data_IF_151172479439
#
_entry.id   IF_151172479439
#
_cell.length_a   1.000
_cell.length_b   1.000
_cell.length_c   1.000
_cell.angle_alpha   90.00
_cell.angle_beta   90.00
_cell.angle_gamma   90.00
#
_symmetry.space_group_name_H-M   'P 1'
#
loop_
_entity.id
_entity.type
_entity.pdbx_description
1 polymer ?
#
# COMPACT_ATOMS: atom_id res chain seq x y z
N UNK A 1 -1.67 34.09 21.85
CA UNK A 1 -1.78 32.26 21.35
C UNK A 1 -2.71 32.95 20.16
N UNK A 2 -1.85 33.08 18.99
CA UNK A 2 -3.02 32.93 17.85
C UNK A 2 -3.51 31.53 17.28
N UNK A 3 -4.92 31.86 16.80
CA UNK A 3 -6.32 31.01 16.77
C UNK A 3 -5.54 30.50 15.65
N UNK A 4 -4.93 30.66 14.15
CA UNK A 4 -3.74 29.88 13.51
C UNK A 4 -3.61 28.64 14.17
N UNK A 5 -2.34 29.13 14.84
CA UNK A 5 -1.24 27.87 15.73
C UNK A 5 -2.23 26.72 16.24
N UNK A 6 -3.42 27.48 17.34
CA UNK A 6 -3.88 25.97 17.91
C UNK A 6 -4.49 25.36 16.90
N UNK A 7 -4.94 25.65 15.48
CA UNK A 7 -6.06 25.04 14.17
C UNK A 7 -5.33 23.93 13.82
N UNK A 8 -4.19 24.90 13.48
CA UNK A 8 -2.65 24.05 12.72
C UNK A 8 -2.74 22.61 13.63
N UNK A 9 -2.41 22.99 14.77
CA UNK A 9 -1.79 21.93 15.70
C UNK A 9 -2.89 20.94 16.25
N UNK A 10 -4.32 21.19 16.20
CA UNK A 10 -5.34 20.39 16.17
C UNK A 10 -5.00 19.33 14.87
N UNK A 11 -5.14 20.17 13.52
CA UNK A 11 -5.73 19.48 12.29
C UNK A 11 -4.22 18.59 12.05
N UNK A 12 -2.91 19.11 12.56
CA UNK A 12 -1.95 17.71 12.63
C UNK A 12 -2.18 16.24 13.20
N UNK A 13 -2.75 17.07 14.56
CA UNK A 13 -3.30 15.61 15.66
C UNK A 13 -4.02 15.00 15.49
N UNK A 14 -4.93 15.49 14.55
CA UNK A 14 -6.17 15.06 14.09
C UNK A 14 -5.73 13.92 12.41
N UNK A 15 -4.82 14.56 11.68
CA UNK A 15 -4.24 13.85 10.60
C UNK A 15 -3.57 12.72 11.25
N UNK A 16 -2.79 13.01 12.12
CA UNK A 16 -2.29 11.62 12.96
C UNK A 16 -2.75 10.36 13.28
N UNK A 17 -4.40 11.34 14.03
CA UNK A 17 -4.63 10.26 14.42
C UNK A 17 -5.71 8.94 13.51
N UNK A 18 -6.10 10.11 12.31
CA UNK A 18 -7.09 9.25 11.73
C UNK A 18 -6.62 8.34 10.91
N UNK A 19 -5.21 8.85 9.83
CA UNK A 19 -4.26 8.22 9.28
C UNK A 19 -3.83 7.06 10.13
N UNK A 20 -3.11 7.02 11.24
CA UNK A 20 -2.26 6.46 11.71
C UNK A 20 -2.52 6.02 13.28
N UNK A 21 -3.92 5.16 13.80
CA UNK A 21 -4.43 4.94 14.56
C UNK A 21 -2.82 4.47 15.67
N UNK A 22 -2.97 4.68 17.18
CA UNK A 22 -1.91 4.48 18.20
C UNK A 22 -2.12 2.94 18.33
N UNK A 23 -3.58 2.31 18.16
CA UNK A 23 -3.59 0.76 18.36
C UNK A 23 -3.26 -0.06 17.06
N UNK A 24 -3.76 0.52 16.26
CA UNK A 24 -3.06 -0.45 14.93
C UNK A 24 -1.76 -0.27 14.80
N UNK A 25 -1.18 0.93 14.56
CA UNK A 25 0.60 1.32 14.43
C UNK A 25 1.56 0.30 15.64
N UNK A 26 1.03 0.10 16.89
CA UNK A 26 1.29 -0.28 17.99
C UNK A 26 1.44 -1.77 17.60
N UNK A 27 0.13 -2.36 17.19
CA UNK A 27 -0.18 -3.99 16.62
C UNK A 27 1.56 -4.31 15.27
N UNK A 28 0.84 -3.28 14.24
CA UNK A 28 1.79 -3.75 13.21
C UNK A 28 3.37 -3.48 13.28
N UNK A 29 3.71 -2.73 14.06
CA UNK A 29 4.78 -2.62 14.31
C UNK A 29 5.18 -3.55 15.24
N UNK A 30 4.61 -4.02 16.11
CA UNK A 30 5.11 -5.79 16.60
C UNK A 30 4.95 -6.62 15.59
N UNK A 31 4.18 -7.14 14.73
CA UNK A 31 4.09 -7.96 13.72
C UNK A 31 5.34 -7.95 13.44
N UNK A 32 5.67 -6.89 12.56
CA UNK A 32 6.47 -6.68 11.71
C UNK A 32 7.84 -7.02 12.16
N UNK A 33 8.10 -6.78 13.13
CA UNK A 33 9.14 -7.03 14.45
C UNK A 33 9.16 -7.99 14.95
N UNK A 34 8.25 -9.12 15.05
CA UNK A 34 8.00 -10.61 15.65
C UNK A 34 8.61 -11.08 14.27
N UNK A 35 8.17 -10.50 13.23
CA UNK A 35 8.26 -11.39 12.06
C UNK A 35 10.00 -11.24 11.36
N UNK A 36 10.45 -10.07 12.02
CA UNK A 36 12.04 -9.63 11.27
C UNK A 36 13.07 -10.05 11.82
N UNK A 37 12.62 -10.41 13.81
CA UNK A 37 13.08 -10.25 14.37
C UNK A 37 13.97 -9.22 14.95
N UNK A 38 13.72 -7.99 14.68
CA UNK A 38 14.18 -6.67 14.97
C UNK A 38 13.57 -5.67 14.02
N UNK A 39 13.23 -4.78 14.36
CA UNK A 39 12.04 -3.10 13.78
C UNK A 39 13.55 -2.35 13.61
N UNK A 40 13.76 -2.84 11.73
CA UNK A 40 14.91 -1.83 11.44
C UNK A 40 14.41 -0.86 10.44
N UNK A 41 15.00 0.11 9.26
CA UNK A 41 14.60 0.73 8.05
C UNK A 41 13.81 0.24 7.58
N UNK A 42 13.96 -0.94 7.31
CA UNK A 42 12.60 -1.76 6.03
C UNK A 42 11.48 -1.76 6.68
N UNK A 43 11.31 -2.33 8.10
CA UNK A 43 10.12 -2.28 8.75
C UNK A 43 9.39 -0.59 8.67
N UNK A 44 10.02 0.05 8.85
CA UNK A 44 9.79 1.74 9.12
C UNK A 44 9.01 2.25 7.57
N UNK A 45 9.79 1.13 6.37
CA UNK A 45 9.20 1.84 4.97
C UNK A 45 8.09 0.71 4.74
N UNK A 46 8.11 -0.41 5.05
CA UNK A 46 7.11 -1.06 5.37
C UNK A 46 5.64 -0.63 5.63
N UNK A 47 5.95 0.06 7.01
CA UNK A 47 5.03 0.76 7.98
C UNK A 47 4.58 1.88 6.90
N UNK A 48 5.54 2.37 6.51
CA UNK A 48 4.92 3.57 5.40
C UNK A 48 3.98 3.38 4.18
N UNK A 49 4.62 2.28 3.78
CA UNK A 49 3.61 1.57 2.55
C UNK A 49 2.41 1.66 3.05
N UNK A 50 2.16 0.40 3.82
CA UNK A 50 0.98 -0.05 4.97
C UNK A 50 -0.45 1.06 5.09
N UNK A 51 0.00 2.26 5.87
CA UNK A 51 -0.38 3.38 6.12
C UNK A 51 -0.37 4.05 4.68
N UNK A 52 0.31 4.16 4.06
CA UNK A 52 -0.09 4.85 2.67
C UNK A 52 0.70 6.12 3.19
N UNK A 53 1.19 6.92 3.75
CA UNK A 53 2.15 7.68 4.25
C UNK A 53 3.60 8.16 3.95
N UNK A 54 4.12 9.11 3.94
CA UNK A 54 5.64 9.73 3.92
C UNK A 54 6.29 9.02 4.97
N UNK A 55 7.29 8.68 4.48
CA UNK A 55 8.77 8.35 5.47
C UNK A 55 8.48 9.50 6.97
N UNK A 56 8.39 10.34 6.72
CA UNK A 56 8.80 11.88 7.68
C UNK A 56 7.14 11.53 8.60
N UNK A 57 5.86 11.27 7.67
CA UNK A 57 4.65 11.19 8.68
C UNK A 57 4.92 10.06 9.85
N UNK A 58 5.42 8.87 9.32
CA UNK A 58 5.30 7.49 9.96
C UNK A 58 6.47 7.29 11.04
N UNK A 59 7.90 8.41 10.69
CA UNK A 59 8.84 8.01 11.82
C UNK A 59 8.56 8.61 12.85
N UNK A 60 7.42 10.44 12.79
CA UNK A 60 7.43 11.12 13.49
C UNK A 60 5.66 10.51 14.05
N UNK A 61 5.44 9.76 13.97
CA UNK A 61 3.96 9.15 14.48
C UNK A 61 4.66 7.84 15.59
N UNK A 62 5.57 7.30 15.31
CA UNK A 62 6.42 6.07 15.91
C UNK A 62 7.26 6.54 16.62
N UNK A 63 8.22 7.92 16.84
CA UNK A 63 8.84 9.04 17.73
C UNK A 63 7.74 9.10 18.92
N UNK A 64 6.64 9.76 18.58
CA UNK A 64 5.27 10.28 19.28
C UNK A 64 4.51 9.24 19.90
N UNK A 65 4.91 7.96 19.92
CA UNK A 65 4.24 6.71 20.43
C UNK A 65 5.50 5.94 21.38
N UNK A 66 6.56 6.54 20.97
CA UNK A 66 7.74 6.19 21.81
C UNK A 66 8.11 4.82 21.49
N UNK A 67 7.57 4.25 19.82
CA UNK A 67 8.51 3.31 19.26
C UNK A 67 9.80 3.44 18.60
N UNK A 68 10.12 4.80 18.60
CA UNK A 68 11.34 5.17 18.04
C UNK A 68 12.11 6.05 18.73
N UNK A 69 12.85 6.16 18.99
CA UNK A 69 13.71 7.74 19.63
C UNK A 69 13.55 8.70 19.41
N UNK A 70 12.94 10.00 19.65
CA UNK A 70 13.01 11.05 19.11
C UNK A 70 14.17 11.50 18.14
N UNK A 71 13.92 11.76 17.11
CA UNK A 71 15.28 12.47 16.01
C UNK A 71 15.64 11.30 15.55
N UNK A 72 14.90 10.36 15.19
CA UNK A 72 15.32 9.32 13.84
C UNK A 72 14.81 9.65 12.38
N UNK A 73 13.88 10.13 12.49
CA UNK A 73 13.90 11.05 11.10
C UNK A 73 14.94 12.26 10.38
N UNK A 74 15.18 12.79 11.41
CA UNK A 74 16.82 13.76 11.24
C UNK A 74 17.96 13.09 11.03
N UNK A 75 18.19 11.99 11.54
CA UNK A 75 18.97 11.26 11.36
C UNK A 75 19.01 9.85 10.21
N UNK A 76 18.07 9.77 9.87
CA UNK A 76 17.57 9.16 9.29
C UNK A 76 17.79 9.66 7.24
N UNK A 77 16.65 10.82 7.23
CA UNK A 77 17.10 12.49 6.22
C UNK A 77 18.72 12.22 5.90
N UNK A 78 19.68 12.55 7.03
CA UNK A 78 20.99 13.00 6.96
C UNK A 78 21.88 11.71 6.68
N UNK A 79 21.67 10.58 6.70
CA UNK A 79 21.87 9.54 6.00
C UNK A 79 21.79 8.91 4.37
N UNK A 80 20.61 9.77 3.68
CA UNK A 80 20.37 9.87 2.36
C UNK A 80 18.70 8.99 2.28
N UNK A 81 18.22 8.26 3.63
CA UNK A 81 17.05 8.35 2.95
C UNK A 81 15.91 8.74 2.63
N UNK A 82 15.42 8.24 0.65
CA UNK A 82 14.46 8.98 0.28
C UNK A 82 13.47 8.44 -0.05
N UNK A 83 12.43 8.96 -0.93
CA UNK A 83 11.73 8.05 -1.74
C UNK A 83 11.49 6.89 -2.64
N UNK A 84 13.09 6.67 -3.47
CA UNK A 84 13.43 5.48 -3.89
C UNK A 84 13.52 4.18 -3.02
N UNK A 85 14.06 4.77 -1.83
CA UNK A 85 13.90 3.37 -0.65
C UNK A 85 12.62 3.03 -0.49
N UNK A 86 11.38 3.68 -0.34
CA UNK A 86 10.13 3.85 -0.02
C UNK A 86 9.50 2.77 -1.62
N UNK A 87 9.44 2.75 -3.05
CA UNK A 87 9.49 2.65 -4.30
C UNK A 87 9.44 0.81 -4.15
N UNK A 88 11.03 0.78 -3.57
CA UNK A 88 11.47 -0.38 -3.50
C UNK A 88 10.98 -1.19 -2.94
N UNK A 89 10.47 -1.03 -1.90
CA UNK A 89 9.77 -1.59 -0.83
C UNK A 89 8.30 -1.71 -0.89
N UNK A 90 7.89 -1.05 -1.81
CA UNK A 90 6.43 -0.95 -2.06
C UNK A 90 6.17 -1.96 -3.29
N UNK A 91 7.35 -2.55 -3.96
CA UNK A 91 7.38 -3.21 -5.03
C UNK A 91 7.41 -4.53 -4.54
N UNK A 92 8.65 -4.83 -3.64
CA UNK A 92 8.34 -5.99 -2.56
C UNK A 92 7.27 -6.41 -2.06
N UNK A 93 6.40 -5.50 -1.55
CA UNK A 93 5.29 -5.99 -1.03
C UNK A 93 4.27 -5.89 -1.67
N UNK A 94 3.63 -5.13 -3.06
CA UNK A 94 3.43 -5.38 -4.10
C UNK A 94 3.21 -6.50 -5.19
N UNK A 95 4.09 -7.92 -4.63
CA UNK A 95 4.08 -8.74 -5.96
C UNK A 95 2.39 -9.46 -5.10
N UNK A 96 2.13 -9.89 -6.84
CA UNK A 96 0.81 -9.80 -7.96
C UNK A 96 -0.83 -10.25 -6.49
N UNK A 97 -0.75 -8.98 -5.93
CA UNK A 97 -2.04 -9.37 -5.29
C UNK A 97 -3.10 -8.14 -5.98
N UNK A 98 -2.28 -7.50 -7.39
CA UNK A 98 -3.44 -6.35 -7.86
C UNK A 98 -4.77 -7.08 -9.01
N UNK A 99 -4.87 -8.45 -8.83
CA UNK A 99 -5.89 -9.41 -9.40
C UNK A 99 -6.83 -9.39 -8.14
N UNK A 100 -6.33 -9.59 -6.91
CA UNK A 100 -7.07 -9.14 -5.81
C UNK A 100 -7.85 -8.17 -5.63
N UNK A 101 -7.53 -7.12 -6.06
CA UNK A 101 -8.41 -5.93 -6.32
C UNK A 101 -9.48 -5.65 -6.38
N UNK A 102 -10.35 -6.72 -7.53
CA UNK A 102 -11.26 -6.65 -8.24
C UNK A 102 -11.91 -8.20 -7.89
N UNK A 103 -13.62 -8.13 -7.96
CA UNK A 103 -14.25 -9.19 -8.03
C UNK A 103 -14.17 -9.71 -9.10
N UNK A 104 -13.86 -11.56 -9.11
CA UNK A 104 -14.30 -11.95 -10.30
C UNK A 104 -15.03 -11.91 -11.22
N UNK A 105 -15.94 -10.91 -10.99
CA UNK A 105 -17.47 -10.93 -12.02
C UNK A 105 -16.53 -9.58 -12.75
N UNK A 106 -16.05 -8.55 -11.90
CA UNK A 106 -15.35 -7.59 -12.64
C UNK A 106 -14.16 -7.63 -13.87
N UNK A 107 -13.61 -9.24 -13.16
CA UNK A 107 -12.42 -9.03 -13.88
C UNK A 107 -13.20 -9.60 -14.91
N UNK A 108 -14.37 -10.52 -15.38
CA UNK A 108 -15.52 -11.64 -16.28
C UNK A 108 -16.09 -9.86 -17.56
N UNK A 109 -16.28 -9.09 -16.52
CA UNK A 109 -16.98 -7.92 -17.36
C UNK A 109 -15.83 -6.88 -18.23
N UNK A 110 -14.42 -6.97 -17.81
CA UNK A 110 -13.22 -6.20 -18.10
C UNK A 110 -12.92 -7.42 -19.78
N UNK A 111 -12.73 -8.68 -19.27
CA UNK A 111 -12.40 -9.58 -20.70
C UNK A 111 -13.58 -9.76 -21.28
N UNK A 112 -14.85 -9.64 -21.07
CA UNK A 112 -15.78 -9.87 -21.79
C UNK A 112 -16.04 -8.73 -22.81
N UNK A 113 -15.29 -7.44 -21.89
CA UNK A 113 -15.25 -6.12 -23.12
C UNK A 113 -14.19 -5.42 -24.14
N UNK A 114 -13.44 -6.67 -23.85
CA UNK A 114 -11.81 -6.95 -24.32
C UNK A 114 -12.51 -7.43 -25.54
N UNK A 115 -13.01 -9.06 -25.46
CA UNK A 115 -13.34 -9.74 -26.68
C UNK A 115 -14.52 -8.81 -27.29
N UNK A 116 -15.32 -8.30 -26.93
CA UNK A 116 -16.06 -7.76 -27.84
C UNK A 116 -15.45 -6.41 -28.49
N UNK A 117 -14.46 -6.18 -28.22
CA UNK A 117 -13.51 -4.94 -28.65
C UNK A 117 -14.09 -3.58 -28.15
N UNK A 118 -15.33 -3.86 -27.15
CA UNK A 118 -15.38 -2.27 -26.53
C UNK A 118 -14.63 -1.63 -25.48
N UNK A 119 -13.46 -2.06 -25.38
CA UNK A 119 -12.24 -1.82 -24.51
C UNK A 119 -10.56 -2.64 -24.88
N UNK A 120 -10.09 -1.69 -25.32
CA UNK A 120 -8.60 -1.77 -25.33
C UNK A 120 -7.91 -2.55 -24.02
N UNK A 121 -6.49 -3.15 -24.12
CA UNK A 121 -5.86 -3.58 -22.86
C UNK A 121 -5.62 -2.19 -21.79
N UNK A 122 -4.75 -1.49 -23.03
CA UNK A 122 -4.70 0.19 -22.31
C UNK A 122 -5.82 0.89 -21.38
N UNK A 123 -6.92 0.82 -22.26
CA UNK A 123 -8.32 1.43 -21.83
C UNK A 123 -8.56 0.62 -20.21
N UNK A 124 -8.49 -0.88 -20.39
CA UNK A 124 -8.61 -1.56 -19.22
C UNK A 124 -7.53 -1.15 -17.89
N UNK A 125 -6.58 -1.25 -18.66
CA UNK A 125 -5.18 -1.11 -17.39
C UNK A 125 -5.77 0.51 -16.95
N UNK A 126 -6.33 1.37 -17.16
CA UNK A 126 -6.40 2.75 -17.37
C UNK A 126 -7.39 2.58 -15.80
N UNK A 127 -8.69 2.07 -16.38
CA UNK A 127 -9.76 1.89 -15.57
C UNK A 127 -9.46 1.53 -14.08
N UNK A 128 -8.81 -0.18 -14.35
CA UNK A 128 -8.81 -1.05 -13.28
C UNK A 128 -7.43 -0.59 -12.53
N UNK A 129 -6.51 0.45 -13.54
CA UNK A 129 -5.06 0.80 -12.41
C UNK A 129 -4.03 -0.37 -12.68
N UNK A 130 -4.35 -1.05 -13.09
CA UNK A 130 -3.47 -2.23 -13.37
C UNK A 130 -2.21 -2.12 -14.49
N UNK A 131 -1.31 -2.05 -14.33
CA UNK A 131 -0.34 -2.81 -14.93
C UNK A 131 -0.99 -3.84 -16.62
N UNK A 132 0.08 -3.48 -17.99
CA UNK A 132 -0.45 -3.77 -18.94
C UNK A 132 -0.13 -5.75 -18.60
N UNK A 133 0.52 -6.06 -17.91
CA UNK A 133 0.94 -7.48 -17.63
C UNK A 133 -0.37 -7.77 -17.27
N UNK A 134 0.06 -7.71 -15.99
CA UNK A 134 -1.49 -8.01 -14.92
C UNK A 134 -3.08 -8.28 -15.59
N UNK A 135 -3.02 -7.21 -16.70
CA UNK A 135 -4.40 -7.09 -17.74
C UNK A 135 -4.04 -8.14 -18.41
N UNK A 136 -2.84 -8.42 -18.95
CA UNK A 136 -3.01 -9.58 -20.08
C UNK A 136 -3.16 -11.42 -19.45
N UNK A 137 -2.59 -11.16 -17.75
CA UNK A 137 -2.62 -12.31 -17.26
C UNK A 137 -4.01 -12.29 -16.97
N UNK A 138 -5.09 -11.26 -16.53
CA UNK A 138 -6.27 -10.95 -16.10
C UNK A 138 -7.39 -11.95 -17.44
N UNK A 139 -7.00 -11.11 -18.77
CA UNK A 139 -7.88 -11.65 -20.25
C UNK A 139 -7.11 -13.47 -20.59
N UNK A 140 -6.34 -13.84 -20.51
CA UNK A 140 -5.94 -15.34 -20.60
C UNK A 140 -6.39 -15.73 -19.66
N UNK A 141 -6.51 -15.93 -18.30
CA UNK A 141 -7.34 -16.72 -17.21
C UNK A 141 -8.43 -16.79 -17.05
N UNK A 142 -9.70 -16.07 -17.83
CA UNK A 142 -10.86 -15.50 -17.95
C UNK A 142 -11.72 -15.66 -19.35
N UNK A 143 -11.07 -16.28 -19.98
CA UNK A 143 -11.02 -16.30 -21.59
C UNK A 143 -12.37 -17.55 -21.52
N UNK A 144 -13.66 -17.59 -21.80
CA UNK A 144 -14.86 -18.86 -21.90
C UNK A 144 -13.94 -19.63 -22.70
N UNK A 145 -13.29 -20.12 -22.86
CA UNK A 145 -13.29 -20.72 -24.30
C UNK A 145 -12.09 -22.38 -22.97
N UNK A 146 -11.47 -21.58 -21.88
CA UNK A 146 -11.05 -22.83 -21.19
C UNK A 146 -12.34 -23.75 -20.34
N UNK A 147 -12.32 -25.00 -20.52
CA UNK A 147 -13.27 -25.57 -19.22
C UNK A 147 -13.01 -25.19 -18.12
N UNK A 148 -14.52 -23.98 -17.52
CA UNK A 148 -14.01 -23.82 -16.19
C UNK A 148 -14.18 -25.00 -15.10
N UNK A 149 -12.45 -24.97 -15.18
CA UNK A 149 -12.18 -25.24 -13.66
C UNK A 149 -12.49 -23.76 -12.68
N UNK A 150 -13.65 -23.79 -11.98
CA UNK A 150 -13.54 -23.37 -11.02
C UNK A 150 -12.67 -22.79 -9.75
N UNK A 151 -11.98 -21.65 -9.86
CA UNK A 151 -11.20 -21.23 -8.54
C UNK A 151 -11.49 -21.38 -7.53
N UNK A 152 -11.13 -22.80 -6.84
CA UNK A 152 -11.30 -22.77 -5.67
C UNK A 152 -10.39 -22.15 -4.81
N UNK A 153 -11.34 -21.69 -4.32
CA UNK A 153 -10.06 -20.15 -3.04
C UNK A 153 -9.66 -21.08 -2.08
N UNK A 154 -8.78 -22.00 -2.30
CA UNK A 154 -8.12 -22.07 -0.54
C UNK A 154 -8.74 -21.17 0.47
N UNK A 155 -8.80 -21.41 0.85
CA UNK A 155 -9.40 -20.70 2.50
C UNK A 155 -8.27 -21.25 3.32
#
# INVERSE_FOLDING_TARGET
>A
MNSVDREERFCDAFARALLMPATTVRKKAAELRDAAGQFSVRQLLAMAVYFHTSIEAMTRRLEGLGLLPKGTFESLKSKGLGTQHLEEVRRELDEPEAVNRFTPRTLMLAAEAFEKGLLSEQQIAKKLQLDLGAVRDVLEHVSPGGEGEALELAI
#
